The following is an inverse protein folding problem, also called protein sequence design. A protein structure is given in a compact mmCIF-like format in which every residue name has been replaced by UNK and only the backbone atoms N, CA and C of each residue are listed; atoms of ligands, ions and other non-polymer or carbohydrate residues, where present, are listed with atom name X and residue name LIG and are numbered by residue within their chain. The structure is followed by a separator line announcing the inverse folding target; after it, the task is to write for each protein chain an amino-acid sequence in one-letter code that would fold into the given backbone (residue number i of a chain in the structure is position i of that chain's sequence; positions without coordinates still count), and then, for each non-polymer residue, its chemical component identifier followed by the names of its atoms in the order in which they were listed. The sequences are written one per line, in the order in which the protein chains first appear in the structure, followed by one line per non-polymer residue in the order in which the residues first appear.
data_IF_030360760225
#
_entry.id   IF_030360760225
#
_cell.length_a   1.000
_cell.length_b   1.000
_cell.length_c   1.000
_cell.angle_alpha   90.00
_cell.angle_beta   90.00
_cell.angle_gamma   90.00
#
_symmetry.space_group_name_H-M   'P 1'
#
loop_
_entity.id
_entity.type
_entity.pdbx_description
1 polymer ?
#
# COMPACT_ATOMS: atom_id res chain seq x y z
N UNK A 1 -6.78 11.05 10.77
CA UNK A 1 -5.48 11.46 11.12
C UNK A 1 -4.67 11.22 12.52
N UNK A 2 -3.37 11.03 12.43
CA UNK A 2 -2.39 11.14 13.14
C UNK A 2 -1.56 11.52 12.68
N UNK A 3 -0.86 12.17 13.93
CA UNK A 3 0.47 13.05 13.77
C UNK A 3 1.42 12.49 14.81
N UNK A 4 2.31 11.94 14.58
CA UNK A 4 3.74 11.68 15.30
C UNK A 4 4.82 13.20 15.41
N UNK A 5 5.66 13.21 15.86
CA UNK A 5 6.79 14.33 16.57
C UNK A 5 7.50 13.47 17.57
N UNK A 6 9.14 14.75 17.12
CA UNK A 6 9.60 13.93 18.10
C UNK A 6 10.02 14.45 18.94
N UNK A 7 11.03 14.15 19.87
CA UNK A 7 11.04 14.05 21.71
C UNK A 7 11.16 15.93 21.97
N UNK A 8 11.73 16.45 20.94
CA UNK A 8 11.89 17.71 20.85
C UNK A 8 10.55 19.06 20.21
N UNK A 9 9.69 17.60 20.02
CA UNK A 9 8.61 18.30 19.63
C UNK A 9 8.30 18.72 17.89
N UNK A 10 9.48 18.67 17.35
CA UNK A 10 9.20 18.56 16.08
C UNK A 10 8.77 17.74 15.12
N UNK A 11 7.80 17.81 13.86
CA UNK A 11 6.72 17.18 13.60
C UNK A 11 7.69 16.40 12.72
N UNK A 12 6.96 14.84 12.62
CA UNK A 12 7.82 13.89 11.84
C UNK A 12 7.19 13.62 10.54
N UNK A 13 5.81 13.11 11.05
CA UNK A 13 4.86 12.88 10.07
C UNK A 13 3.19 12.45 10.01
N UNK A 14 2.76 12.78 9.21
CA UNK A 14 0.89 13.19 9.47
C UNK A 14 0.52 11.62 8.54
N UNK A 15 -0.04 10.69 9.07
CA UNK A 15 -0.95 9.36 8.31
C UNK A 15 -2.55 10.01 8.53
N UNK A 16 -3.00 9.99 7.20
CA UNK A 16 -4.57 10.12 7.02
C UNK A 16 -4.63 8.73 6.90
N UNK A 17 -5.86 8.13 7.11
CA UNK A 17 -6.71 6.85 7.09
C UNK A 17 -8.28 6.87 6.72
N UNK A 18 -8.53 6.71 5.67
CA UNK A 18 -9.73 6.40 5.04
C UNK A 18 -10.33 4.72 5.18
N UNK A 19 -10.97 4.59 6.22
CA UNK A 19 -11.66 2.98 6.39
C UNK A 19 -13.29 3.14 5.38
N UNK A 20 -13.01 2.14 4.88
CA UNK A 20 -14.35 1.46 4.54
C UNK A 20 -15.54 0.73 5.26
N UNK A 21 -16.51 1.10 5.93
CA UNK A 21 -16.94 0.21 6.84
C UNK A 21 -18.30 -0.41 5.96
N UNK A 22 -17.64 -2.03 5.59
CA UNK A 22 -18.33 -2.63 4.87
C UNK A 22 -19.73 -3.33 5.58
N UNK A 23 -21.08 -3.36 4.79
CA UNK A 23 -22.32 -3.47 5.90
C UNK A 23 -22.97 -2.32 6.29
N UNK A 24 -21.74 -1.42 6.65
CA UNK A 24 -22.38 -0.54 7.56
C UNK A 24 -22.78 1.03 6.83
N UNK A 25 -23.88 1.57 6.30
CA UNK A 25 -24.51 2.51 5.54
C UNK A 25 -25.62 2.83 5.42
N UNK A 26 -26.23 3.56 4.58
CA UNK A 26 -27.59 3.70 4.04
C UNK A 26 -28.00 4.76 4.96
N UNK A 27 -27.11 5.67 5.87
CA UNK A 27 -28.32 6.40 6.93
C UNK A 27 -27.54 8.02 5.99
N UNK A 28 -27.71 8.14 4.95
CA UNK A 28 -27.78 9.61 3.90
C UNK A 28 -26.61 10.24 3.92
N UNK A 29 -25.18 9.86 4.43
CA UNK A 29 -24.05 11.01 4.86
C UNK A 29 -23.96 11.69 3.02
N UNK A 30 -22.92 12.28 3.19
CA UNK A 30 -22.36 12.74 2.02
C UNK A 30 -20.93 11.59 1.85
N UNK A 31 -20.74 11.29 0.02
CA UNK A 31 -19.75 10.51 -0.37
C UNK A 31 -18.38 10.82 -0.10
N UNK A 32 -17.45 10.03 0.11
CA UNK A 32 -16.07 10.59 -0.22
C UNK A 32 -16.12 10.98 -1.25
N UNK A 33 -14.70 12.00 -0.96
CA UNK A 33 -14.35 12.67 -2.48
C UNK A 33 -13.65 11.41 -3.40
N UNK A 34 -14.10 11.98 -4.47
CA UNK A 34 -12.91 11.21 -5.58
C UNK A 34 -11.87 11.36 -5.36
N UNK A 35 -10.86 10.60 -5.49
CA UNK A 35 -9.46 10.71 -4.98
C UNK A 35 -9.03 9.97 -5.60
N UNK A 36 -9.36 9.50 -7.24
CA UNK A 36 -9.12 8.41 -8.32
C UNK A 36 -7.44 9.40 -8.95
N UNK A 37 -6.51 8.57 -9.02
CA UNK A 37 -5.60 8.77 -9.46
C UNK A 37 -5.44 8.17 -11.12
N UNK A 38 -5.23 9.29 -12.17
CA UNK A 38 -4.90 8.59 -13.51
C UNK A 38 -3.82 8.32 -13.56
N UNK A 39 -3.64 7.10 -14.36
CA UNK A 39 -2.52 6.50 -15.09
C UNK A 39 -1.90 6.79 -15.99
N UNK A 40 -0.40 7.64 -16.42
CA UNK A 40 -0.20 7.63 -17.83
C UNK A 40 -0.64 6.56 -19.03
N UNK A 41 -0.82 7.37 -19.93
CA UNK A 41 -1.12 6.11 -21.06
C UNK A 41 0.26 5.52 -21.92
N UNK A 42 0.57 5.17 -21.49
CA UNK A 42 2.04 4.40 -22.06
C UNK A 42 2.60 3.74 -21.22
N UNK A 43 3.85 3.00 -21.86
CA UNK A 43 4.55 2.30 -20.83
C UNK A 43 5.32 2.63 -19.28
N UNK A 44 5.35 1.86 -18.49
CA UNK A 44 5.81 2.04 -17.24
C UNK A 44 7.06 2.32 -17.23
N UNK A 45 7.97 3.47 -16.55
CA UNK A 45 8.91 3.56 -16.37
C UNK A 45 9.68 2.64 -15.47
N UNK A 46 9.49 2.22 -14.59
CA UNK A 46 9.70 0.66 -13.90
C UNK A 46 8.72 -0.38 -13.88
N UNK A 47 9.14 -1.59 -12.96
CA UNK A 47 8.46 -2.28 -13.13
C UNK A 47 9.62 -3.18 -11.72
N UNK A 48 8.66 -3.70 -10.80
CA UNK A 48 9.68 -4.34 -9.52
C UNK A 48 8.91 -5.65 -9.16
N UNK A 49 9.06 -7.09 -9.06
CA UNK A 49 8.57 -8.30 -8.56
C UNK A 49 9.23 -9.13 -7.53
N UNK A 50 8.46 -9.40 -6.63
CA UNK A 50 8.85 -10.34 -5.68
C UNK A 50 7.92 -11.45 -4.99
N UNK A 51 8.14 -12.23 -4.18
CA UNK A 51 7.27 -12.85 -3.91
C UNK A 51 7.05 -12.21 -2.42
N UNK A 52 5.40 -12.38 -1.91
CA UNK A 52 5.39 -11.90 -0.72
C UNK A 52 5.18 -13.39 0.18
N UNK A 53 6.46 -13.10 1.39
CA UNK A 53 6.72 -14.34 2.12
C UNK A 53 5.29 -14.78 2.42
N UNK A 54 5.30 -16.38 2.75
CA UNK A 54 4.21 -17.07 3.40
C UNK A 54 3.90 -17.01 4.57
N UNK A 55 5.29 -16.57 5.84
CA UNK A 55 5.50 -15.90 7.12
C UNK A 55 5.43 -14.87 7.07
N UNK A 56 5.09 -13.85 6.39
CA UNK A 56 5.21 -12.15 6.51
C UNK A 56 4.19 -12.40 7.38
N UNK A 57 3.07 -12.15 7.49
CA UNK A 57 1.77 -12.16 8.42
C UNK A 57 2.22 -11.88 9.73
N UNK A 58 3.18 -13.52 10.45
CA UNK A 58 3.33 -13.45 11.55
C UNK A 58 4.43 -12.97 11.88
N UNK A 59 5.69 -12.44 11.00
CA UNK A 59 7.09 -11.69 11.14
C UNK A 59 5.55 -9.77 10.99
N UNK A 60 5.07 -9.45 10.45
CA UNK A 60 4.49 -8.20 10.80
C UNK A 60 3.61 -8.11 11.83
N UNK A 61 2.91 -8.98 12.53
CA UNK A 61 1.87 -9.21 13.77
C UNK A 61 2.36 -8.57 14.97
N UNK A 62 3.74 -8.69 15.39
CA UNK A 62 4.46 -8.18 16.44
C UNK A 62 4.73 -6.70 16.57
N UNK A 63 4.70 -5.83 15.25
CA UNK A 63 4.18 -4.94 15.06
C UNK A 63 3.40 -3.89 15.60
N UNK A 64 2.54 -4.67 16.34
CA UNK A 64 1.09 -4.39 16.53
C UNK A 64 -0.11 -4.40 15.76
N UNK A 65 -0.47 -4.88 15.04
CA UNK A 65 -1.52 -5.82 13.91
C UNK A 65 -1.84 -7.25 14.56
N UNK A 66 -2.56 -7.20 15.56
CA UNK A 66 -2.68 -8.63 16.33
C UNK A 66 -4.04 -9.08 15.24
N UNK A 67 -4.85 -8.38 14.66
CA UNK A 67 -6.27 -8.98 14.15
C UNK A 67 -5.95 -10.27 13.67
N UNK A 68 -7.11 -11.33 13.62
CA UNK A 68 -6.90 -12.74 14.04
C UNK A 68 -6.99 -13.02 11.82
N UNK A 69 -7.56 -12.53 11.57
CA UNK A 69 -7.63 -12.25 10.11
C UNK A 69 -6.22 -12.81 9.17
N UNK A 70 -5.08 -12.25 9.89
CA UNK A 70 -4.09 -12.35 9.27
C UNK A 70 -3.43 -13.84 9.49
N UNK A 71 -3.89 -14.22 10.49
CA UNK A 71 -2.88 -16.00 11.05
C UNK A 71 -4.12 -17.17 11.34
N UNK A 72 -5.23 -16.89 11.52
CA UNK A 72 -6.38 -17.80 12.12
C UNK A 72 -7.10 -17.92 11.25
N UNK A 73 -7.06 -19.35 10.34
CA UNK A 73 -8.07 -19.95 9.57
C UNK A 73 -9.37 -20.25 9.94
N UNK A 74 -9.66 -20.58 10.94
CA UNK A 74 -11.08 -20.64 11.55
C UNK A 74 -11.38 -19.24 11.56
N UNK A 75 -11.00 -18.25 11.89
CA UNK A 75 -11.95 -16.66 11.53
C UNK A 75 -11.89 -16.43 9.86
N UNK A 76 -10.74 -16.86 9.13
CA UNK A 76 -11.22 -16.72 8.02
C UNK A 76 -12.59 -16.96 7.10
N UNK A 77 -12.66 -18.68 7.77
CA UNK A 77 -13.73 -19.29 7.50
C UNK A 77 -15.11 -18.41 7.73
N UNK A 78 -14.79 -18.25 8.94
CA UNK A 78 -16.02 -17.82 9.51
C UNK A 78 -16.54 -16.03 8.46
N UNK A 79 -15.58 -15.37 7.90
CA UNK A 79 -15.57 -14.14 7.61
C UNK A 79 -15.59 -13.99 6.20
N UNK A 80 -15.19 -15.41 5.30
CA UNK A 80 -15.89 -15.51 3.84
C UNK A 80 -14.32 -15.30 3.27
N UNK A 81 -13.54 -14.96 4.08
CA UNK A 81 -12.40 -14.85 3.12
C UNK A 81 -11.16 -16.61 2.76
N UNK A 82 -10.88 -16.72 1.68
CA UNK A 82 -10.65 -17.82 1.71
C UNK A 82 -9.54 -18.43 2.68
N UNK A 83 -8.21 -17.75 2.64
CA UNK A 83 -7.43 -17.76 4.09
C UNK A 83 -6.96 -16.64 4.58
N UNK A 84 -5.72 -16.69 5.36
CA UNK A 84 -5.42 -15.96 6.26
C UNK A 84 -4.61 -14.96 4.91
N UNK A 85 -4.75 -13.56 5.59
CA UNK A 85 -4.47 -12.67 4.68
C UNK A 85 -3.43 -11.42 5.04
N UNK A 86 -2.75 -10.94 4.08
CA UNK A 86 -1.42 -9.71 4.28
C UNK A 86 -2.33 -8.76 5.23
N UNK A 87 -1.25 -8.49 5.61
CA UNK A 87 -1.39 -6.72 6.67
C UNK A 87 -1.37 -5.91 5.39
N UNK A 88 -2.88 -4.87 4.91
CA UNK A 88 -2.74 -3.98 4.04
C UNK A 88 -1.27 -2.93 4.25
N UNK A 89 -1.59 -2.77 5.48
CA UNK A 89 0.04 -1.48 5.97
C UNK A 89 1.31 -2.26 5.54
N UNK A 90 1.19 -3.61 5.82
CA UNK A 90 2.55 -4.47 5.27
C UNK A 90 2.82 -4.51 3.51
N UNK A 91 1.34 -4.71 3.33
CA UNK A 91 1.38 -4.11 1.58
C UNK A 91 1.55 -3.16 1.26
N UNK A 92 1.68 -2.03 1.55
CA UNK A 92 1.89 -0.49 1.35
C UNK A 92 3.62 -0.42 1.82
N UNK A 93 4.23 -1.09 2.72
CA UNK A 93 5.52 -0.89 3.00
C UNK A 93 6.07 -1.54 1.87
N UNK A 94 5.87 -2.76 1.33
CA UNK A 94 6.26 -3.48 0.23
C UNK A 94 6.85 -2.25 -0.81
N UNK A 95 5.46 -1.90 -0.99
CA UNK A 95 5.10 -0.48 -2.50
C UNK A 95 6.00 0.42 -2.06
N UNK A 96 6.17 0.73 -0.82
CA UNK A 96 6.85 1.73 -0.53
C UNK A 96 8.08 1.53 -0.74
N UNK A 97 9.08 0.71 -0.19
CA UNK A 97 10.60 -0.67 -0.43
C UNK A 97 10.51 -0.38 -1.83
N UNK A 98 9.88 -0.62 -2.54
CA UNK A 98 9.92 -0.83 -4.16
C UNK A 98 10.28 0.32 -4.99
N UNK A 99 9.17 1.17 -4.33
CA UNK A 99 9.42 3.06 -5.04
C UNK A 99 10.52 3.73 -4.52
N UNK A 100 10.92 3.56 -3.24
CA UNK A 100 12.71 4.10 -3.05
C UNK A 100 13.63 3.25 -3.83
N UNK A 101 13.81 1.91 -3.76
CA UNK A 101 14.84 0.79 -4.60
C UNK A 101 14.77 1.57 -6.45
N UNK A 102 13.68 1.99 -7.00
CA UNK A 102 13.35 2.47 -8.42
C UNK A 102 13.51 3.90 -8.35
N UNK A 103 13.14 4.58 -7.86
CA UNK A 103 13.02 6.33 -7.59
C UNK A 103 13.96 7.08 -7.24
N UNK A 104 14.42 6.79 -5.94
CA UNK A 104 15.76 7.21 -5.47
C UNK A 104 16.33 6.72 -4.35
N UNK A 105 17.01 5.34 -4.88
CA UNK A 105 17.84 4.39 -4.26
C UNK A 105 18.88 4.75 -3.12
N UNK A 106 18.82 4.26 -2.12
CA UNK A 106 20.16 4.89 -1.37
C UNK A 106 19.41 5.89 -0.29
N UNK A 107 18.60 6.63 -0.78
CA UNK A 107 18.24 8.00 -0.43
C UNK A 107 17.05 7.71 0.22
N UNK A 108 16.16 6.55 1.02
CA UNK A 108 14.42 6.62 2.00
C UNK A 108 14.51 7.84 2.31
N UNK A 109 14.89 8.52 3.04
CA UNK A 109 15.14 9.96 3.64
C UNK A 109 14.69 10.96 2.40
N UNK A 110 14.50 10.77 1.02
CA UNK A 110 14.16 11.88 0.18
C UNK A 110 12.10 11.60 0.17
N UNK A 111 11.87 10.36 0.67
CA UNK A 111 10.44 10.39 0.88
C UNK A 111 9.68 11.82 1.21
N UNK A 112 9.21 12.00 0.70
CA UNK A 112 8.18 13.46 1.55
C UNK A 112 6.19 13.07 1.62
N UNK A 113 5.82 12.04 0.94
CA UNK A 113 4.58 11.58 0.60
C UNK A 113 4.49 10.14 -0.10
N UNK A 114 3.64 9.39 0.73
CA UNK A 114 3.34 8.12 0.07
C UNK A 114 1.03 7.74 0.71
N UNK A 115 1.12 7.90 -0.69
CA UNK A 115 -0.75 7.24 -0.60
C UNK A 115 -1.11 6.27 -1.98
N UNK A 116 -1.99 5.47 -1.38
CA UNK A 116 -2.49 4.02 -1.96
C UNK A 116 -3.90 4.11 -1.69
N UNK A 117 -5.02 3.08 -2.30
CA UNK A 117 -5.72 2.68 -1.77
C UNK A 117 -5.48 0.86 -1.65
N UNK A 118 -6.42 0.31 -0.85
CA UNK A 118 -6.15 -0.98 -0.91
C UNK A 118 -7.26 -1.58 -1.31
N UNK A 119 -7.23 -2.23 -2.12
CA UNK A 119 -8.62 -2.73 -3.32
C UNK A 119 -8.79 -3.91 -3.16
N UNK A 120 -7.71 -4.70 -2.98
CA UNK A 120 -8.32 -6.33 -2.59
C UNK A 120 -7.28 -7.04 -2.13
N UNK A 121 -7.55 -8.23 -0.96
CA UNK A 121 -6.81 -8.73 0.05
C UNK A 121 -5.42 -9.71 -1.07
N UNK A 122 -4.17 -8.94 -0.33
CA UNK A 122 -3.03 -9.80 -0.47
C UNK A 122 -2.94 -10.96 0.06
N UNK A 123 -2.90 -12.64 -0.87
CA UNK A 123 -2.39 -13.45 0.01
C UNK A 123 -0.97 -14.29 -0.06
N UNK A 124 -0.63 -14.71 1.13
CA UNK A 124 0.37 -14.83 1.42
C UNK A 124 1.05 -15.75 0.58
N UNK A 125 2.20 -15.68 0.02
CA UNK A 125 3.18 -16.75 -1.32
C UNK A 125 2.77 -16.14 -2.33
N UNK A 126 2.08 -14.99 -2.66
CA UNK A 126 1.76 -14.51 -3.89
C UNK A 126 2.93 -13.72 -4.58
N UNK A 127 3.03 -13.80 -5.78
CA UNK A 127 3.69 -12.67 -6.61
C UNK A 127 3.34 -11.29 -6.82
N UNK A 128 4.14 -10.89 -5.95
CA UNK A 128 3.57 -9.27 -5.94
C UNK A 128 4.43 -8.21 -7.26
N UNK A 129 3.89 -7.73 -8.12
CA UNK A 129 4.09 -6.44 -9.54
C UNK A 129 4.05 -5.54 -9.18
N UNK A 130 5.03 -4.48 -8.54
CA UNK A 130 4.98 -2.45 -8.73
C UNK A 130 5.06 -1.98 -9.63
N UNK A 131 4.25 -1.03 -10.73
CA UNK A 131 4.28 -0.83 -11.49
C UNK A 131 4.44 0.79 -11.35
N UNK A 132 5.25 0.95 -11.66
CA UNK A 132 5.38 2.76 -11.48
C UNK A 132 5.68 3.57 -12.67
N UNK A 133 5.29 4.82 -12.83
CA UNK A 133 4.99 5.84 -13.87
C UNK A 133 5.36 6.83 -13.27
N UNK A 134 6.85 7.92 -13.88
CA UNK A 134 7.07 9.11 -13.37
C UNK A 134 6.14 10.26 -14.22
N UNK A 135 5.64 10.69 -13.37
CA UNK A 135 4.92 12.21 -13.90
C UNK A 135 5.12 13.78 -13.52
N UNK A 136 6.13 13.35 -12.68
CA UNK A 136 6.97 14.84 -12.92
C UNK A 136 8.45 14.72 -12.16
N UNK A 137 9.12 15.62 -11.83
CA UNK A 137 10.17 15.57 -11.43
C UNK A 137 9.84 15.56 -9.32
N UNK A 138 10.52 14.61 -8.75
CA UNK A 138 9.89 13.95 -7.49
C UNK A 138 8.31 13.80 -7.71
N UNK A 139 7.87 12.93 -8.47
CA UNK A 139 6.13 12.99 -8.32
C UNK A 139 6.29 11.37 -9.21
N UNK A 140 6.05 9.98 -8.76
CA UNK A 140 5.18 9.36 -9.96
C UNK A 140 3.77 8.78 -9.35
N UNK A 141 3.41 7.37 -10.17
CA UNK A 141 2.39 6.92 -9.61
C UNK A 141 2.24 5.58 -9.52
N UNK A 142 1.95 4.68 -9.03
CA UNK A 142 2.25 3.43 -9.11
C UNK A 142 0.92 2.55 -8.66
N UNK A 143 0.73 1.24 -9.17
CA UNK A 143 -0.24 0.08 -8.64
C UNK A 143 0.92 -0.91 -8.49
N UNK A 144 0.46 -2.02 -7.57
CA UNK A 144 0.49 -3.16 -7.43
C UNK A 144 -0.79 -4.28 -7.38
N UNK A 145 0.14 -5.32 -8.66
CA UNK A 145 -1.07 -6.30 -9.27
C UNK A 145 -0.43 -7.44 -8.80
N UNK A 146 -1.32 -8.89 -8.92
CA UNK A 146 -0.62 -10.03 -9.21
C UNK A 146 -0.06 -10.39 -10.32
N UNK A 147 1.45 -10.35 -9.79
CA UNK A 147 2.28 -10.78 -11.78
C UNK A 147 2.15 -11.98 -12.01
N UNK A 148 1.40 -12.98 -11.63
CA UNK A 148 0.56 -14.12 -11.83
C UNK A 148 -0.39 -13.91 -12.94
N UNK A 149 -1.31 -12.82 -12.81
CA UNK A 149 -2.93 -12.64 -13.05
C UNK A 149 -2.66 -10.83 -13.22
N UNK A 150 -2.39 -10.30 -13.75
CA UNK A 150 -1.96 -9.25 -13.95
C UNK A 150 -3.31 -8.08 -14.26
N UNK A 151 -3.97 -9.17 -15.15
CA UNK A 151 -5.37 -8.67 -15.39
C UNK A 151 -6.55 -8.64 -14.54
N UNK A 152 -6.40 -8.95 -13.15
CA UNK A 152 -7.38 -8.88 -11.53
C UNK A 152 -7.22 -7.61 -11.11
N UNK A 153 -7.92 -7.52 -10.21
CA UNK A 153 -8.04 -6.27 -9.40
C UNK A 153 -6.77 -6.09 -8.86
N UNK A 154 -6.06 -4.86 -8.99
CA UNK A 154 -4.86 -4.45 -8.00
C UNK A 154 -5.20 -4.89 -6.53
N UNK A 155 -4.35 -4.84 -6.03
CA UNK A 155 -3.95 -5.34 -5.20
C UNK A 155 -4.29 -3.40 -4.44
N UNK A 156 -2.99 -2.90 -4.49
CA UNK A 156 -2.95 -1.61 -4.18
C UNK A 156 -2.98 -0.87 -5.95
N UNK A 157 -3.75 0.03 -5.15
CA UNK A 157 -4.15 0.99 -6.65
C UNK A 157 -4.30 2.99 -6.59
N UNK A 158 -4.65 3.55 -7.05
CA UNK A 158 -4.50 5.06 -6.91
C UNK A 158 -3.42 5.40 -6.40
N UNK A 159 -1.74 5.05 -6.45
CA UNK A 159 -0.55 4.84 -5.83
C UNK A 159 0.23 5.97 -6.62
N UNK A 160 0.46 6.84 -5.18
CA UNK A 160 1.31 8.20 -5.48
C UNK A 160 2.35 8.27 -4.72
N UNK A 161 3.74 8.71 -5.38
CA UNK A 161 4.32 8.90 -4.33
C UNK A 161 5.56 10.13 -4.71
N UNK A 162 5.51 10.77 -3.64
CA UNK A 162 6.46 12.30 -3.68
C UNK A 162 7.74 12.07 -3.46
N UNK A 163 8.95 12.64 -3.88
CA UNK A 163 9.97 12.32 -3.01
C UNK A 163 10.80 14.07 -3.13
N UNK A 164 11.53 14.62 -2.31
CA UNK A 164 12.76 15.83 -2.74
C UNK A 164 13.37 15.10 -3.65
N UNK A 165 13.00 16.18 -4.89
CA UNK A 165 14.40 15.56 -6.06
C UNK A 165 15.86 16.45 -5.77
N UNK A 166 16.13 16.80 -4.92
CA UNK A 166 17.27 17.61 -4.09
C UNK A 166 18.28 16.96 -3.61
N UNK A 167 17.54 15.85 -2.98
CA UNK A 167 18.30 14.77 -2.11
C UNK A 167 18.40 13.72 -3.31
N UNK A 168 17.93 12.92 -3.95
CA UNK A 168 17.59 12.11 -4.60
C UNK A 168 18.94 11.63 -5.61
#
# INVERSE_FOLDING_TARGET
MGKSYSSDGSHLCTVDTYDCCIYDGGWGGERPPKDAVEYPDREPDFVYEETYGLNWPLVYRPMGDWHQQHIDWSYTEQTGLERPIAHGVSSAGVAMRHAISLLFPGHPEAMTHLKCRFTSPVLPGVRLRTIVWKTGEGEARFRMVNADAPESKPFLNHGIVEWDASIA
#
